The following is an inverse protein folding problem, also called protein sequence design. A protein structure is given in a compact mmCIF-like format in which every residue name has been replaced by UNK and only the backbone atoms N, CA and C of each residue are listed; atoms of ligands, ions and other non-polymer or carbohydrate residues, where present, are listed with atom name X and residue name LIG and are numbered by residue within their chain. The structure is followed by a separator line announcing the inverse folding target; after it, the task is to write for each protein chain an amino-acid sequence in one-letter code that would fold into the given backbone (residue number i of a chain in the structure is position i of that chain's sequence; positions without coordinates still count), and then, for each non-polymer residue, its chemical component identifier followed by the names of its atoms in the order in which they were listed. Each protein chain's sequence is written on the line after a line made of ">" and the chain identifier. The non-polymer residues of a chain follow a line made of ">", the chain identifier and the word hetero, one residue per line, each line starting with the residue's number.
data_IF_149709418266
#
_entry.id   IF_149709418266
#
_cell.length_a   1.000
_cell.length_b   1.000
_cell.length_c   1.000
_cell.angle_alpha   90.00
_cell.angle_beta   90.00
_cell.angle_gamma   90.00
#
_symmetry.space_group_name_H-M   'P 1'
#
loop_
_entity.id
_entity.type
_entity.pdbx_description
1 polymer ?
#
# COMPACT_ATOMS: atom_id res chain seq x y z
N UNK A 1 -15.79 19.31 8.24
CA UNK A 1 -14.19 18.93 8.55
C UNK A 1 -13.14 20.13 9.05
N UNK A 2 -12.38 19.70 9.99
CA UNK A 2 -10.87 20.26 10.22
C UNK A 2 -9.82 19.26 9.94
N UNK A 3 -8.66 19.47 9.14
CA UNK A 3 -7.59 18.67 9.73
C UNK A 3 -7.19 18.78 10.86
N UNK A 4 -6.83 17.78 11.54
CA UNK A 4 -5.91 18.19 12.91
C UNK A 4 -4.33 17.99 12.54
N UNK A 5 -3.43 17.62 13.57
CA UNK A 5 -2.43 16.92 13.20
C UNK A 5 -1.86 16.20 12.62
N UNK A 6 -1.17 16.05 11.80
CA UNK A 6 -0.57 14.80 10.89
C UNK A 6 0.69 13.76 11.61
N UNK A 7 0.17 12.53 11.62
CA UNK A 7 0.89 11.72 12.56
C UNK A 7 2.14 10.58 11.90
N UNK A 8 1.81 10.87 10.83
CA UNK A 8 2.58 9.81 9.80
C UNK A 8 2.81 10.26 8.11
N UNK A 9 4.01 10.19 8.09
CA UNK A 9 4.23 10.73 6.36
C UNK A 9 4.34 9.94 5.30
N UNK A 10 3.50 9.95 4.21
CA UNK A 10 3.10 9.37 3.20
C UNK A 10 3.50 9.75 1.91
N UNK A 11 3.52 8.74 1.00
CA UNK A 11 4.12 9.40 -0.46
C UNK A 11 2.90 8.70 -1.59
N UNK A 12 1.69 9.26 -2.30
CA UNK A 12 1.16 8.77 -3.36
C UNK A 12 2.33 7.31 -4.52
N UNK A 13 2.12 6.44 -4.70
CA UNK A 13 2.91 6.02 -5.53
C UNK A 13 2.05 5.19 -6.61
N UNK A 14 2.39 5.30 -7.53
CA UNK A 14 2.02 4.43 -8.69
C UNK A 14 2.56 3.15 -8.67
N UNK A 15 1.98 1.91 -8.51
CA UNK A 15 1.89 0.39 -8.09
C UNK A 15 1.75 -0.22 -9.27
N UNK A 16 2.50 -0.65 -10.35
CA UNK A 16 2.03 -1.61 -11.03
C UNK A 16 2.86 -3.23 -11.05
N UNK A 17 2.42 -4.23 -11.79
CA UNK A 17 2.77 -5.57 -11.67
C UNK A 17 4.46 -5.42 -12.10
N UNK A 18 4.95 -6.19 -11.31
CA UNK A 18 6.64 -6.03 -11.86
C UNK A 18 7.55 -6.35 -13.24
N UNK A 19 6.82 -6.97 -13.88
CA UNK A 19 7.10 -7.80 -15.22
C UNK A 19 6.46 -6.87 -16.51
N UNK A 20 5.72 -5.83 -16.01
CA UNK A 20 5.34 -4.52 -16.78
C UNK A 20 6.18 -4.08 -17.58
N UNK A 21 6.37 -3.83 -19.17
CA UNK A 21 7.41 -3.30 -19.88
C UNK A 21 6.65 -2.79 -21.00
N UNK A 22 6.84 -1.48 -21.12
CA UNK A 22 7.73 -0.58 -20.37
C UNK A 22 7.39 -0.07 -19.20
N UNK A 23 7.67 -0.08 -18.10
CA UNK A 23 7.45 0.36 -16.79
C UNK A 23 7.71 1.77 -16.37
N UNK A 24 6.31 2.84 -16.39
CA UNK A 24 6.58 4.26 -16.29
C UNK A 24 7.32 4.54 -14.88
N UNK A 25 8.48 5.16 -15.47
CA UNK A 25 9.24 6.32 -14.54
C UNK A 25 8.95 7.52 -14.63
N UNK A 26 8.08 8.23 -15.89
CA UNK A 26 7.73 10.01 -15.37
C UNK A 26 6.43 9.57 -15.51
N UNK A 27 5.76 10.65 -15.14
CA UNK A 27 4.10 10.99 -15.41
C UNK A 27 3.47 10.66 -17.29
N UNK A 28 4.29 11.21 -18.03
CA UNK A 28 4.26 10.95 -19.28
C UNK A 28 4.19 9.99 -20.09
N UNK A 29 4.73 8.79 -19.02
CA UNK A 29 5.11 7.51 -19.64
C UNK A 29 3.59 6.29 -19.04
N UNK A 30 2.51 7.35 -18.02
CA UNK A 30 1.57 7.08 -18.00
C UNK A 30 0.67 6.50 -19.13
N UNK A 31 0.59 7.39 -20.26
CA UNK A 31 0.03 7.68 -21.37
C UNK A 31 -0.66 5.85 -21.53
N UNK A 32 -1.54 5.55 -21.76
CA UNK A 32 -2.21 4.05 -22.58
C UNK A 32 -1.81 3.25 -21.38
N UNK A 33 -1.67 3.31 -20.33
CA UNK A 33 -1.45 2.34 -19.10
C UNK A 33 -3.08 2.62 -18.76
N UNK A 34 -3.28 1.22 -18.44
CA UNK A 34 -4.78 0.81 -17.60
C UNK A 34 -4.22 1.01 -16.30
N UNK A 35 -4.99 2.01 -15.59
CA UNK A 35 -4.95 2.75 -14.23
C UNK A 35 -6.57 2.29 -13.61
N UNK A 36 -6.52 1.90 -12.97
CA UNK A 36 -7.94 2.31 -11.67
C UNK A 36 -7.35 2.13 -10.34
N UNK A 37 -8.13 3.23 -9.89
CA UNK A 37 -8.16 3.81 -8.55
C UNK A 37 -9.52 3.39 -7.76
N UNK A 38 -9.46 3.26 -6.11
CA UNK A 38 -10.14 3.54 -5.91
C UNK A 38 -11.12 4.87 -5.76
N UNK A 39 -12.87 4.44 -5.70
CA UNK A 39 -13.45 6.24 -6.12
C UNK A 39 -13.55 7.12 -5.27
N UNK A 40 -13.85 8.51 -5.18
CA UNK A 40 -13.58 9.33 -4.47
C UNK A 40 -13.10 9.28 -3.48
N UNK A 41 -11.28 8.82 -3.96
CA UNK A 41 -10.17 8.68 -3.21
C UNK A 41 -9.14 10.06 -3.85
N UNK A 42 -8.67 10.84 -3.21
CA UNK A 42 -6.86 11.52 -3.00
C UNK A 42 -6.86 11.05 -4.44
N UNK A 43 -6.62 10.13 -4.65
CA UNK A 43 -5.48 9.34 -5.80
C UNK A 43 -6.69 9.56 -7.14
N UNK A 44 -8.01 9.47 -7.29
CA UNK A 44 -8.74 9.90 -8.28
C UNK A 44 -8.62 11.58 -8.35
N UNK A 45 -8.54 11.94 -7.74
CA UNK A 45 -8.52 13.80 -7.61
C UNK A 45 -7.00 14.13 -8.30
N UNK A 46 -6.15 13.15 -7.62
CA UNK A 46 -4.14 13.39 -8.12
C UNK A 46 -4.79 13.27 -9.93
N UNK A 47 -5.05 12.29 -10.16
CA UNK A 47 -5.32 11.33 -11.87
C UNK A 47 -6.12 12.61 -12.40
N UNK A 48 -7.23 12.56 -11.74
CA UNK A 48 -8.17 13.74 -12.55
C UNK A 48 -6.97 15.42 -12.69
N UNK A 49 -6.10 15.86 -12.34
CA UNK A 49 -5.33 16.85 -12.25
C UNK A 49 -4.17 16.59 -12.60
N UNK A 50 -3.82 15.15 -13.41
CA UNK A 50 -2.80 14.70 -13.93
C UNK A 50 -3.45 14.75 -15.91
N UNK A 51 -4.49 14.22 -16.18
CA UNK A 51 -5.18 14.13 -17.30
C UNK A 51 -5.55 15.92 -17.40
N UNK A 52 -5.82 16.49 -17.12
CA UNK A 52 -5.65 18.23 -17.68
C UNK A 52 -4.49 18.33 -18.00
N UNK A 53 -3.20 17.90 -17.52
CA UNK A 53 -2.01 18.34 -17.57
C UNK A 53 -1.15 17.60 -18.81
N UNK A 54 -1.12 16.18 -18.99
CA UNK A 54 -0.68 15.30 -19.63
C UNK A 54 -1.93 14.48 -20.50
N UNK A 55 -1.69 14.68 -22.24
CA UNK A 55 -2.26 13.97 -22.75
C UNK A 55 -1.75 12.54 -23.05
N UNK A 56 -3.72 11.96 -23.12
CA UNK A 56 -3.04 10.33 -23.20
C UNK A 56 -3.14 9.57 -21.89
N UNK A 57 -3.35 10.21 -20.75
CA UNK A 57 -3.25 9.74 -19.92
C UNK A 57 -4.80 9.52 -18.91
N UNK A 58 -5.27 8.25 -19.06
CA UNK A 58 -6.91 8.01 -18.77
C UNK A 58 -6.66 6.97 -17.43
N UNK A 59 -7.72 6.65 -16.99
CA UNK A 59 -8.23 6.34 -15.85
C UNK A 59 -9.45 5.83 -15.29
N UNK A 60 -9.25 4.77 -14.55
CA UNK A 60 -11.14 4.39 -14.08
C UNK A 60 -11.04 4.50 -12.73
N UNK A 61 -12.31 5.09 -11.81
CA UNK A 61 -13.01 4.67 -11.37
C UNK A 61 -13.32 3.82 -10.58
N UNK A 62 -13.00 2.87 -9.17
CA UNK A 62 -13.34 1.86 -9.05
C UNK A 62 -14.13 1.58 -7.56
N UNK A 63 -15.46 1.28 -7.16
CA UNK A 63 -15.63 0.79 -5.62
C UNK A 63 -14.94 0.03 -4.92
N UNK A 64 -14.22 -1.03 -5.46
CA UNK A 64 -13.10 -1.33 -4.68
C UNK A 64 -12.23 -0.48 -3.92
N UNK A 65 -11.68 -1.48 -2.62
CA UNK A 65 -10.49 -0.65 -2.10
C UNK A 65 -9.01 -0.33 -2.56
N UNK A 66 -8.47 0.34 -2.25
CA UNK A 66 -6.50 0.08 -2.56
C UNK A 66 -6.04 -1.64 -2.29
N UNK A 67 -6.31 -2.06 -1.21
CA UNK A 67 -5.86 -3.51 -1.43
C UNK A 67 -6.38 -4.25 -2.24
N UNK A 68 -7.52 -3.99 -2.47
CA UNK A 68 -8.16 -5.04 -3.82
C UNK A 68 -7.50 -4.44 -5.20
N UNK A 69 -7.44 -3.68 -5.25
CA UNK A 69 -6.99 -2.90 -7.09
C UNK A 69 -5.42 -3.73 -6.92
N UNK A 70 -4.53 -3.47 -5.95
CA UNK A 70 -3.51 -3.63 -5.77
C UNK A 70 -2.99 -5.57 -5.74
N UNK A 71 -4.21 -5.82 -5.34
CA UNK A 71 -4.06 -7.75 -5.43
C UNK A 71 -4.74 -7.91 -7.32
N UNK A 72 -5.55 -6.87 -7.75
CA UNK A 72 -5.71 -6.92 -9.11
C UNK A 72 -4.58 -6.87 -10.24
N UNK A 73 -3.18 -5.90 -9.50
CA UNK A 73 -2.46 -5.52 -10.36
C UNK A 73 -1.62 -6.48 -10.13
N UNK A 74 -1.30 -7.02 -8.82
CA UNK A 74 -0.49 -8.27 -8.46
C UNK A 74 -0.95 -10.07 -9.84
N UNK A 75 -2.17 -10.04 -10.05
CA UNK A 75 -2.59 -10.81 -10.47
C UNK A 75 -3.18 -10.35 -11.78
N UNK A 76 -2.37 -9.66 -12.69
CA UNK A 76 -1.90 -8.87 -14.30
C UNK A 76 -3.73 -8.47 -14.51
N UNK A 77 -4.96 -8.36 -13.59
CA UNK A 77 -5.98 -8.18 -14.50
C UNK A 77 -6.08 -6.35 -14.79
N UNK A 78 -5.49 -5.54 -14.10
CA UNK A 78 -4.90 -4.21 -14.10
C UNK A 78 -3.73 -3.96 -14.05
N UNK A 79 -3.17 -3.02 -14.98
CA UNK A 79 -1.73 -2.63 -15.41
C UNK A 79 -1.07 -2.04 -14.10
N UNK A 80 -1.62 -1.04 -13.21
CA UNK A 80 -1.32 0.18 -12.59
C UNK A 80 -2.22 0.69 -11.58
N UNK A 81 -2.28 0.70 -10.18
CA UNK A 81 -2.86 1.23 -9.30
C UNK A 81 -2.54 2.25 -8.68
N UNK A 82 -3.12 3.25 -8.08
CA UNK A 82 -2.34 4.30 -6.41
C UNK A 82 -2.91 3.73 -5.28
N UNK A 83 -1.22 3.49 -4.67
CA UNK A 83 -1.38 3.42 -3.45
C UNK A 83 -0.55 4.37 -2.42
N UNK A 84 -0.86 4.77 -1.12
CA UNK A 84 -0.12 5.17 -0.30
C UNK A 84 1.22 4.53 0.25
N UNK A 85 2.61 4.80 0.41
CA UNK A 85 3.51 4.50 0.46
C UNK A 85 3.17 3.10 1.78
N UNK A 86 2.46 3.41 2.86
CA UNK A 86 2.59 2.96 4.00
C UNK A 86 1.45 1.74 3.76
N UNK A 87 0.50 1.73 3.06
CA UNK A 87 -0.26 0.80 2.30
C UNK A 87 0.03 -0.40 1.35
N UNK A 88 1.02 0.18 0.23
CA UNK A 88 2.26 -0.45 -0.31
C UNK A 88 2.97 -1.19 0.43
N UNK A 89 3.70 -0.26 1.64
CA UNK A 89 4.26 -1.44 2.27
C UNK A 89 3.97 -2.62 2.95
N UNK A 90 2.53 -2.83 3.10
CA UNK A 90 2.40 -4.26 3.54
C UNK A 90 1.62 -5.18 2.99
N UNK A 91 1.21 -4.65 1.77
CA UNK A 91 0.44 -5.33 1.15
C UNK A 91 1.38 -6.09 -0.24
N UNK A 92 2.66 -5.69 -0.25
CA UNK A 92 3.50 -6.13 -0.81
C UNK A 92 4.39 -7.53 -0.63
N UNK A 93 3.64 -7.48 1.10
CA UNK A 93 4.34 -9.08 1.63
C UNK A 93 3.52 -10.06 1.22
N UNK A 94 1.88 -9.88 1.40
CA UNK A 94 1.52 -10.49 0.37
C UNK A 94 1.78 -10.90 -1.30
N UNK A 95 2.03 -9.94 -1.51
CA UNK A 95 2.48 -9.89 -3.63
C UNK A 95 3.18 -9.09 -3.69
N UNK A 96 4.46 -10.35 -3.75
CA UNK A 96 5.56 -9.95 -4.02
C UNK A 96 6.26 -9.11 -5.69
N UNK A 97 4.75 -9.55 -6.44
CA UNK A 97 4.69 -8.78 -8.08
C UNK A 97 4.57 -7.53 -7.91
N UNK A 98 4.46 -6.99 -6.72
CA UNK A 98 4.20 -5.41 -7.16
C UNK A 98 5.11 -4.77 -7.11
N UNK A 99 5.32 -4.20 -8.41
CA UNK A 99 6.41 -2.99 -8.06
C UNK A 99 6.27 -1.68 -8.05
N UNK A 100 6.80 -0.54 -7.49
CA UNK A 100 6.79 0.96 -7.31
C UNK A 100 7.35 1.69 -8.83
N UNK A 101 6.34 1.64 -9.68
CA UNK A 101 7.00 2.55 -10.34
C UNK A 101 7.32 4.21 -10.10
N UNK A 102 6.88 4.94 -9.62
CA UNK A 102 6.73 6.18 -9.42
C UNK A 102 6.44 6.57 -8.14
N UNK A 103 6.98 7.77 -7.50
CA UNK A 103 6.08 8.42 -6.51
C UNK A 103 5.76 9.84 -7.12
N UNK A 104 4.00 10.11 -6.84
CA UNK A 104 3.55 10.92 -7.77
C UNK A 104 3.00 11.98 -6.55
N UNK A 105 3.54 11.85 -5.38
CA UNK A 105 3.53 12.77 -4.38
C UNK A 105 4.63 13.02 -3.38
N UNK A 106 5.00 14.06 -2.79
CA UNK A 106 6.17 14.33 -2.13
C UNK A 106 5.44 14.82 -0.52
N UNK A 107 5.78 14.21 0.24
CA UNK A 107 5.40 15.10 1.62
C UNK A 107 4.28 14.96 2.15
N UNK A 108 3.29 13.97 2.00
CA UNK A 108 2.10 14.35 2.44
C UNK A 108 1.62 13.61 3.34
N UNK A 109 0.91 14.06 4.62
CA UNK A 109 0.57 13.37 6.09
C UNK A 109 -0.20 12.49 6.04
N UNK A 110 -0.82 11.64 6.46
CA UNK A 110 -2.22 11.43 7.91
C UNK A 110 -2.06 11.84 8.51
N UNK A 111 -3.71 12.86 8.72
CA UNK A 111 -3.86 13.24 9.89
C UNK A 111 -5.55 12.63 10.61
N UNK A 112 -5.92 13.23 12.10
CA UNK A 112 -7.09 13.07 11.67
C UNK A 112 -7.94 14.24 11.20
N UNK A 113 -9.08 13.85 10.76
CA UNK A 113 -10.16 14.69 10.45
C UNK A 113 -11.42 14.92 11.90
N UNK A 114 -11.40 16.41 12.40
CA UNK A 114 -12.33 16.96 13.07
C UNK A 114 -13.50 17.50 12.67
N UNK A 115 -14.57 17.43 13.50
CA UNK A 115 -15.24 17.98 13.49
C UNK A 115 -15.26 19.59 13.50
N UNK A 116 -16.05 20.99 12.47
CA UNK A 116 -16.28 22.17 12.68
C UNK A 116 -16.09 22.30 14.50
N UNK A 117 -15.97 23.12 14.75
CA UNK A 117 -15.91 23.89 16.62
C UNK A 117 -15.09 23.13 17.43
N UNK A 118 -14.70 22.18 17.27
CA UNK A 118 -13.98 21.01 18.21
C UNK A 118 -12.26 22.02 18.04
N UNK A 119 -11.97 23.16 18.27
CA UNK A 119 -10.82 23.43 18.16
C UNK A 119 -9.66 23.40 19.41
N UNK A 120 -10.86 23.55 20.88
CA UNK A 120 -9.73 22.40 21.75
C UNK A 120 -9.56 21.71 21.47
N UNK A 121 -10.30 20.24 20.81
CA UNK A 121 -9.67 18.99 20.66
C UNK A 121 -8.51 19.15 19.92
N UNK A 122 -8.56 19.64 18.74
CA UNK A 122 -7.23 19.88 18.06
C UNK A 122 -6.35 20.35 18.64
N UNK A 123 -6.18 21.69 19.42
CA UNK A 123 -4.92 21.71 20.17
C UNK A 123 -4.17 20.51 21.04
N UNK A 124 -5.69 20.33 21.48
CA UNK A 124 -5.36 19.21 22.48
C UNK A 124 -4.57 18.14 22.18
N UNK A 125 -5.31 17.56 20.88
CA UNK A 125 -4.29 16.60 19.96
C UNK A 125 -3.21 16.75 19.33
N UNK A 126 -2.64 18.52 19.24
CA UNK A 126 -1.57 18.64 18.87
C UNK A 126 -0.59 18.49 19.52
N UNK A 127 -1.10 19.35 20.81
CA UNK A 127 0.17 19.27 22.12
C UNK A 127 0.08 17.78 22.22
N UNK A 128 -0.73 17.15 22.68
CA UNK A 128 -0.33 15.48 23.09
C UNK A 128 0.69 14.61 22.11
N UNK A 129 0.31 14.92 20.45
CA UNK A 129 1.16 14.53 19.83
C UNK A 129 2.71 14.97 19.73
N UNK A 130 2.72 16.31 20.29
CA UNK A 130 3.95 17.02 19.79
C UNK A 130 4.92 16.92 21.34
N UNK A 131 4.29 16.03 22.52
CA UNK A 131 4.77 15.85 23.71
C UNK A 131 5.55 14.63 24.23
N UNK A 132 6.78 14.57 24.85
CA UNK A 132 7.66 13.14 25.00
C UNK A 132 6.56 11.58 24.78
N UNK A 133 5.71 11.84 25.30
CA UNK A 133 4.59 11.18 25.61
C UNK A 133 4.03 10.09 24.25
N UNK A 134 3.29 11.64 23.64
CA UNK A 134 2.78 11.63 22.01
C UNK A 134 3.73 10.80 21.29
N UNK A 135 5.20 11.54 21.22
CA UNK A 135 6.10 10.82 19.98
C UNK A 135 6.13 9.63 20.60
N UNK A 136 6.75 9.06 21.35
CA UNK A 136 6.95 7.78 21.64
C UNK A 136 5.45 6.52 21.39
N UNK A 137 4.76 6.94 22.11
CA UNK A 137 3.34 6.60 21.73
C UNK A 137 3.06 6.19 20.39
N UNK A 138 3.26 7.03 19.63
CA UNK A 138 3.29 7.09 17.89
C UNK A 138 4.32 6.04 17.49
N UNK A 139 5.77 6.38 17.94
CA UNK A 139 6.88 5.34 17.16
C UNK A 139 6.38 3.95 17.46
N UNK A 140 6.14 3.64 18.90
CA UNK A 140 6.07 2.19 19.72
C UNK A 140 4.90 1.64 18.16
N UNK A 141 3.73 2.44 17.99
CA UNK A 141 2.99 1.90 17.36
C UNK A 141 3.11 1.52 15.88
N UNK A 142 3.99 2.47 15.69
CA UNK A 142 5.07 2.82 13.99
C UNK A 142 5.60 1.54 14.44
N UNK A 143 6.19 1.46 14.94
CA UNK A 143 7.07 -0.01 15.63
C UNK A 143 6.31 -1.10 15.37
N UNK A 144 5.41 -1.30 16.22
CA UNK A 144 4.69 -2.67 16.10
C UNK A 144 3.87 -2.82 14.93
N UNK A 145 3.07 -1.97 14.14
CA UNK A 145 2.72 -2.35 12.99
C UNK A 145 3.19 -2.15 11.91
N UNK A 146 4.88 -1.74 11.89
CA UNK A 146 5.52 -1.66 10.15
C UNK A 146 6.77 -1.60 10.46
N UNK A 147 6.93 -2.05 11.94
CA UNK A 147 8.94 -1.95 12.03
C UNK A 147 9.43 -3.71 11.67
N UNK A 148 8.45 -4.66 11.28
CA UNK A 148 9.18 -6.23 10.66
C UNK A 148 9.22 -5.71 9.31
N UNK A 149 8.70 -4.42 8.77
CA UNK A 149 8.33 -4.46 7.13
C UNK A 149 8.95 -4.61 6.61
N UNK A 150 10.52 -3.77 7.01
CA UNK A 150 11.80 -3.19 6.92
C UNK A 150 12.78 -4.29 7.07
N UNK A 151 13.02 -5.49 7.90
CA UNK A 151 13.31 -6.55 7.87
C UNK A 151 13.60 -7.83 7.06
N UNK A 152 12.46 -7.66 6.18
CA UNK A 152 12.40 -8.90 5.11
C UNK A 152 12.82 -7.83 4.00
N UNK A 153 14.19 -8.23 3.63
CA UNK A 153 13.86 -7.78 2.20
C UNK A 153 13.27 -8.55 0.92
N UNK A 154 12.71 -7.26 0.23
CA UNK A 154 11.90 -7.88 -1.45
C UNK A 154 12.60 -9.24 -1.68
N UNK A 155 13.92 -9.58 -1.54
CA UNK A 155 14.77 -10.58 -2.34
C UNK A 155 14.23 -11.45 -1.55
N UNK A 156 13.99 -11.67 0.30
CA UNK A 156 13.59 -12.72 0.64
C UNK A 156 12.53 -13.60 0.59
N UNK A 157 11.65 -12.10 0.80
CA UNK A 157 9.94 -12.53 0.32
C UNK A 157 9.66 -13.34 -0.90
N UNK A 158 10.81 -12.77 -2.00
CA UNK A 158 10.96 -13.66 -3.34
C UNK A 158 11.21 -14.76 -3.27
N UNK A 159 12.11 -15.03 -2.76
CA UNK A 159 12.81 -16.55 -2.54
C UNK A 159 12.24 -17.38 -1.81
N UNK A 160 11.35 -17.04 -0.35
CA UNK A 160 10.20 -17.50 0.12
C UNK A 160 9.11 -17.85 -0.75
N UNK A 161 8.20 -17.35 -1.41
CA UNK A 161 7.22 -17.45 -2.44
C UNK A 161 7.97 -18.43 -3.55
N UNK A 162 8.67 -18.06 -4.11
CA UNK A 162 9.59 -19.32 -5.08
C UNK A 162 9.62 -20.53 -4.52
N UNK A 163 10.44 -20.70 -3.06
CA UNK A 163 10.46 -22.04 -2.25
C UNK A 163 9.19 -22.81 -2.17
N UNK A 164 8.09 -21.33 -1.52
CA UNK A 164 6.73 -22.27 -1.44
C UNK A 164 5.91 -22.80 -2.88
N UNK A 165 5.81 -21.94 -3.95
CA UNK A 165 5.59 -22.52 -4.92
C UNK A 165 6.60 -24.17 -5.75
N UNK A 166 7.64 -24.16 -5.85
CA UNK A 166 8.04 -24.72 -6.11
C UNK A 166 8.17 -26.12 -5.28
N UNK A 167 8.45 -26.00 -3.70
CA UNK A 167 8.63 -27.17 -2.88
C UNK A 167 7.68 -27.44 -2.36
N UNK A 168 6.66 -26.24 -1.38
CA UNK A 168 5.83 -27.23 -0.59
C UNK A 168 4.40 -27.85 -1.22
N UNK A 169 4.45 -28.00 -2.75
CA UNK A 169 3.49 -28.95 -3.00
C UNK A 169 3.83 -30.36 -3.51
N UNK A 170 5.19 -30.93 -3.07
CA UNK A 170 5.89 -31.97 -2.58
C UNK A 170 5.99 -32.53 -0.94
N UNK A 171 5.74 -31.60 -0.24
CA UNK A 171 5.60 -31.81 0.99
C UNK A 171 4.07 -31.69 1.91
N UNK A 172 3.22 -31.29 1.21
CA UNK A 172 1.65 -30.92 1.36
C UNK A 172 1.10 -32.40 1.68
N UNK A 173 1.44 -33.84 1.07
CA UNK A 173 1.12 -34.89 1.57
C UNK A 173 1.68 -35.72 3.13
N UNK A 174 2.76 -34.89 3.37
CA UNK A 174 3.46 -35.29 4.46
C UNK A 174 2.76 -34.16 5.71
N UNK A 175 2.11 -33.32 5.02
CA UNK A 175 1.90 -32.43 6.11
C UNK A 175 0.42 -32.83 6.34
N UNK A 176 -0.18 -33.42 5.82
CA UNK A 176 -1.90 -33.91 5.80
C UNK A 176 -1.52 -35.39 6.64
N UNK A 177 -0.66 -36.23 6.27
CA UNK A 177 -0.46 -37.12 7.05
C UNK A 177 -0.28 -36.69 9.00
N UNK A 178 0.92 -35.58 9.01
CA UNK A 178 0.91 -34.93 10.70
C UNK A 178 -0.33 -34.70 10.87
N UNK A 179 -1.05 -33.89 10.48
CA UNK A 179 -2.46 -33.59 10.66
C UNK A 179 -3.52 -34.31 11.02
N UNK A 180 -3.51 -35.53 10.50
CA UNK A 180 -4.30 -36.44 10.92
C UNK A 180 -3.38 -37.25 12.23
N UNK A 181 -1.98 -37.80 12.45
CA UNK A 181 -1.65 -37.74 13.05
C UNK A 181 -1.62 -37.27 14.71
N UNK A 182 -1.47 -35.95 14.40
CA UNK A 182 -0.95 -34.95 15.80
C UNK A 182 -2.67 -34.51 16.20
N UNK A 183 -3.41 -33.73 15.13
CA UNK A 183 -4.79 -33.18 15.24
C UNK A 183 -4.59 -31.72 15.14
N UNK A 184 -3.10 -31.22 15.21
CA UNK A 184 -2.92 -29.85 14.39
C UNK A 184 -2.85 -29.78 12.70
N UNK A 185 -3.68 -28.27 12.64
CA UNK A 185 -3.47 -28.11 11.43
C UNK A 185 -2.74 -27.88 10.72
N UNK A 186 -2.94 -28.06 8.94
CA UNK A 186 -1.31 -28.21 8.25
C UNK A 186 -1.04 -26.97 7.78
N UNK A 187 -1.93 -25.93 7.75
CA UNK A 187 -2.22 -24.57 7.56
C UNK A 187 -1.09 -23.39 8.22
#
# INVERSE_FOLDING_TARGET
>A
FRRGPGHTDIVEQLVCHRDMRPLPREVEEMAGVEIRVTADSSYAEKLRSLVNRYTGITFEEDPRTTEMLLAEVAERRIDCTLADSNIVRVVRRHFPHLEIAMNLSSGDQLGWYLPEGHQALSELATQWMESDQGEQSIAAMQERYYAYIGEFDFVDLRALNRRIDERLPSFLELFLAAEQATGMPAD
#
